data_IF_840058350174
#
_entry.id   IF_840058350174
#
_cell.length_a   1.000
_cell.length_b   1.000
_cell.length_c   1.000
_cell.angle_alpha   90.00
_cell.angle_beta   90.00
_cell.angle_gamma   90.00
#
_symmetry.space_group_name_H-M   'P 1'
#
loop_
_entity.id
_entity.type
_entity.pdbx_description
1 polymer ?
#
# COMPACT_ATOMS: atom_id res chain seq x y z
N UNK A 1 11.97 -20.37 3.40
CA UNK A 1 10.86 -19.67 3.66
C UNK A 1 9.48 -20.31 3.59
N UNK A 2 8.57 -19.75 4.21
CA UNK A 2 6.97 -20.28 4.06
C UNK A 2 6.04 -19.30 3.43
N UNK A 3 5.25 -20.08 2.53
CA UNK A 3 4.36 -19.06 1.80
C UNK A 3 3.44 -19.54 2.60
N UNK A 4 2.45 -18.59 3.06
CA UNK A 4 1.09 -18.77 3.87
C UNK A 4 -0.25 -18.26 2.95
N UNK A 5 -1.01 -18.95 2.38
CA UNK A 5 -2.16 -18.06 1.94
C UNK A 5 -3.66 -18.08 2.49
N UNK A 6 -3.71 -16.77 3.35
CA UNK A 6 -4.98 -16.74 4.39
C UNK A 6 -5.93 -16.31 4.00
N UNK A 7 -7.10 -16.38 5.01
CA UNK A 7 -8.15 -15.85 4.97
C UNK A 7 -8.34 -14.51 6.06
N UNK A 8 -8.28 -12.96 6.20
CA UNK A 8 -7.97 -12.51 7.05
C UNK A 8 -9.55 -11.66 7.15
N UNK A 9 -10.16 -11.88 8.47
CA UNK A 9 -11.37 -11.15 8.96
C UNK A 9 -11.09 -9.45 8.72
N UNK A 10 -12.06 -8.55 7.84
CA UNK A 10 -12.58 -7.58 8.21
C UNK A 10 -13.57 -7.20 8.61
N UNK A 11 -13.71 -6.52 10.25
CA UNK A 11 -14.88 -6.36 10.76
C UNK A 11 -15.40 -5.17 10.45
N UNK A 12 -14.62 -4.00 9.83
CA UNK A 12 -15.37 -3.22 8.90
C UNK A 12 -15.95 -3.60 7.59
N UNK A 13 -15.58 -4.47 7.10
CA UNK A 13 -16.47 -4.85 5.72
C UNK A 13 -17.40 -5.87 5.72
N UNK A 14 -17.63 -6.44 6.97
CA UNK A 14 -17.43 -8.15 7.72
C UNK A 14 -17.45 -9.11 6.65
N UNK A 15 -15.90 -9.12 6.01
CA UNK A 15 -15.64 -10.40 5.17
C UNK A 15 -14.65 -10.60 5.57
N UNK A 16 -14.13 -11.59 4.43
CA UNK A 16 -12.67 -12.19 5.17
C UNK A 16 -11.90 -11.88 3.16
N UNK A 17 -10.34 -10.96 3.41
CA UNK A 17 -9.62 -11.04 2.86
C UNK A 17 -8.51 -11.47 2.52
N UNK A 18 -8.46 -12.15 1.65
CA UNK A 18 -7.25 -12.80 1.12
C UNK A 18 -6.08 -12.50 1.43
N UNK A 19 -4.96 -12.72 1.68
CA UNK A 19 -3.69 -11.97 1.97
C UNK A 19 -2.59 -13.84 2.25
N UNK A 20 -1.55 -12.90 1.21
CA UNK A 20 -0.55 -13.74 1.27
C UNK A 20 0.57 -13.12 2.19
N UNK A 21 1.82 -13.98 2.80
CA UNK A 21 2.46 -14.25 3.62
C UNK A 21 3.78 -15.01 3.52
N UNK A 22 4.42 -14.50 3.40
CA UNK A 22 5.89 -14.99 3.00
C UNK A 22 6.73 -14.30 4.04
N UNK A 23 6.79 -15.47 4.64
CA UNK A 23 7.97 -15.82 6.10
C UNK A 23 9.27 -16.28 6.24
N UNK A 24 10.58 -15.78 6.65
CA UNK A 24 11.89 -16.51 6.47
C UNK A 24 12.06 -17.15 7.22
N UNK A 25 12.72 -18.26 6.81
CA UNK A 25 13.17 -19.26 8.36
C UNK A 25 13.23 -19.08 9.71
N UNK A 26 14.01 -17.89 9.94
CA UNK A 26 14.11 -17.26 11.28
C UNK A 26 13.20 -16.73 11.86
N UNK A 27 12.01 -16.56 11.07
CA UNK A 27 11.12 -15.95 11.98
C UNK A 27 9.99 -16.87 12.39
N UNK A 28 10.06 -18.35 11.88
CA UNK A 28 9.49 -20.03 12.12
C UNK A 28 9.45 -20.03 13.44
N UNK A 29 8.46 -20.87 14.18
CA UNK A 29 8.66 -21.50 15.04
C UNK A 29 9.00 -20.87 16.73
N UNK A 30 8.99 -21.21 17.79
CA UNK A 30 8.88 -20.90 18.79
C UNK A 30 9.94 -20.21 18.71
N UNK A 31 11.39 -20.02 18.87
CA UNK A 31 12.80 -19.78 18.92
C UNK A 31 12.61 -18.48 17.71
N UNK A 32 11.43 -18.32 17.11
CA UNK A 32 11.47 -16.99 15.93
C UNK A 32 11.92 -15.99 16.30
N UNK A 33 12.76 -15.61 15.17
CA UNK A 33 13.41 -13.79 15.53
C UNK A 33 12.32 -12.94 15.01
N UNK A 34 12.04 -11.62 15.49
CA UNK A 34 11.08 -10.93 14.90
C UNK A 34 11.79 -9.62 13.52
N UNK A 35 11.19 -10.06 12.92
CA UNK A 35 11.71 -9.80 11.47
C UNK A 35 10.50 -8.03 11.00
N UNK A 36 11.00 -7.30 10.22
CA UNK A 36 10.39 -6.24 9.58
C UNK A 36 9.70 -6.62 8.81
N UNK A 37 8.63 -5.95 7.97
CA UNK A 37 7.64 -6.19 7.31
C UNK A 37 7.49 -5.56 6.32
N UNK A 38 7.11 -6.26 5.28
CA UNK A 38 6.83 -4.97 3.69
C UNK A 38 5.80 -5.50 3.36
N UNK A 39 4.72 -4.19 3.29
CA UNK A 39 3.07 -4.82 2.86
C UNK A 39 3.05 -4.44 1.84
N UNK A 40 3.51 -5.10 0.64
CA UNK A 40 3.47 -5.27 -0.68
C UNK A 40 2.26 -5.26 -1.31
N UNK A 41 1.30 -4.01 -2.24
CA UNK A 41 -0.11 -3.74 -2.63
C UNK A 41 0.09 -3.92 -3.97
N UNK A 42 -0.51 -4.47 -4.65
CA UNK A 42 -0.95 -5.02 -5.69
C UNK A 42 -1.51 -3.70 -7.02
N UNK A 43 -1.53 -3.85 -8.44
CA UNK A 43 -1.86 -2.86 -8.82
C UNK A 43 -3.61 -3.42 -9.60
N UNK A 44 -4.08 -2.91 -10.42
CA UNK A 44 -5.88 -2.82 -10.63
C UNK A 44 -5.64 -4.18 -11.81
N UNK A 45 -6.76 -4.49 -11.08
CA UNK A 45 -7.20 -5.84 -11.66
C UNK A 45 -5.70 -7.00 -11.29
N UNK A 46 -5.30 -6.58 -10.37
CA UNK A 46 -4.18 -8.11 -9.15
C UNK A 46 -5.06 -8.59 -8.31
N UNK A 47 -4.18 -9.48 -7.50
CA UNK A 47 -5.42 -10.02 -5.67
C UNK A 47 -4.06 -10.20 -5.22
N UNK A 48 -4.36 -10.95 -4.52
CA UNK A 48 -3.08 -11.52 -3.13
C UNK A 48 -1.90 -12.34 -3.59
N UNK A 49 -2.05 -12.68 -5.04
CA UNK A 49 -0.91 -13.59 -5.59
C UNK A 49 -0.30 -12.92 -6.69
N UNK A 50 -0.63 -12.00 -6.42
CA UNK A 50 0.04 -11.03 -7.94
C UNK A 50 1.39 -10.60 -7.82
N UNK A 51 1.98 -10.50 -6.68
CA UNK A 51 3.61 -10.16 -6.19
C UNK A 51 4.28 -11.34 -6.57
N UNK A 52 3.19 -12.48 -5.47
CA UNK A 52 4.11 -13.90 -6.08
C UNK A 52 4.92 -14.31 -7.39
N UNK A 53 3.90 -13.74 -8.09
CA UNK A 53 3.54 -14.18 -9.01
C UNK A 53 4.46 -13.33 -10.69
N UNK A 54 4.79 -12.29 -10.31
CA UNK A 54 5.58 -11.44 -11.11
C UNK A 54 7.13 -11.15 -10.29
N UNK A 55 7.49 -12.00 -8.93
CA UNK A 55 8.49 -11.89 -8.29
C UNK A 55 8.37 -12.88 -7.42
N UNK A 56 8.69 -14.46 -8.54
CA UNK A 56 8.70 -15.53 -7.38
C UNK A 56 9.97 -16.10 -6.86
N UNK A 57 10.83 -15.06 -6.68
CA UNK A 57 11.94 -15.00 -6.10
C UNK A 57 11.87 -14.68 -4.31
N UNK A 58 10.58 -13.94 -4.33
CA UNK A 58 10.16 -13.83 -2.84
C UNK A 58 10.52 -14.09 -1.74
N UNK A 59 10.33 -15.59 -1.83
CA UNK A 59 10.79 -16.52 -0.42
C UNK A 59 12.06 -16.25 -0.57
N UNK A 60 13.25 -16.74 -1.62
CA UNK A 60 14.28 -16.17 -1.29
C UNK A 60 14.94 -15.21 -0.59
N UNK A 61 14.54 -14.35 -1.03
CA UNK A 61 14.56 -12.47 -0.87
C UNK A 61 14.52 -12.48 0.92
N UNK A 62 12.99 -13.23 0.89
CA UNK A 62 12.81 -13.36 2.24
C UNK A 62 13.70 -13.50 3.41
N UNK A 63 14.23 -14.81 3.10
CA UNK A 63 15.22 -15.91 3.90
C UNK A 63 16.48 -14.81 3.77
N UNK A 64 17.26 -14.67 2.33
CA UNK A 64 18.21 -13.44 2.44
C UNK A 64 18.38 -12.17 3.57
N UNK A 65 17.00 -11.76 3.80
CA UNK A 65 17.26 -10.22 4.09
C UNK A 65 16.38 -10.67 5.54
N UNK A 66 15.93 -11.25 5.79
CA UNK A 66 14.77 -11.59 6.85
C UNK A 66 13.88 -10.41 7.08
N UNK A 67 13.02 -10.72 6.13
CA UNK A 67 11.82 -10.01 6.25
C UNK A 67 10.94 -11.07 5.38
N UNK A 68 9.45 -10.09 6.32
CA UNK A 68 8.40 -10.82 6.31
C UNK A 68 7.54 -10.16 4.65
N UNK A 69 6.83 -10.93 4.02
CA UNK A 69 6.31 -9.63 2.72
C UNK A 69 4.76 -10.43 3.31
N UNK A 70 3.97 -9.31 3.10
CA UNK A 70 2.38 -9.64 3.16
C UNK A 70 1.55 -8.73 2.02
N UNK A 71 0.93 -10.03 1.73
CA UNK A 71 0.12 -9.10 -0.24
C UNK A 71 -1.06 -9.32 0.35
N UNK A 72 -2.18 -8.67 0.16
CA UNK A 72 -3.46 -8.29 0.48
C UNK A 72 -3.90 -8.34 -1.06
N UNK A 73 -5.30 -8.99 -0.80
CA UNK A 73 -5.83 -8.71 -2.09
C UNK A 73 -7.15 -7.47 -1.71
N UNK A 74 -6.65 -6.26 -2.44
CA UNK A 74 -6.86 -4.94 -2.09
C UNK A 74 -8.39 -4.65 -3.59
N UNK A 75 -8.64 -5.99 -4.11
CA UNK A 75 -9.43 -5.74 -5.42
C UNK A 75 -9.26 -4.44 -5.99
N UNK A 76 -10.21 -3.90 -6.86
CA UNK A 76 -10.15 -2.40 -7.41
C UNK A 76 -10.50 -1.51 -6.37
N UNK A 77 -9.93 -1.84 -5.63
CA UNK A 77 -10.41 -0.61 -4.58
C UNK A 77 -9.81 1.15 -4.05
N UNK A 78 -8.88 0.71 -4.98
CA UNK A 78 -7.65 1.47 -4.62
C UNK A 78 -7.11 2.13 -3.38
N UNK A 79 -7.27 1.13 -2.79
CA UNK A 79 -6.55 0.97 -0.98
C UNK A 79 -7.33 1.85 -0.31
N UNK A 80 -8.58 2.99 -0.72
CA UNK A 80 -9.64 3.96 0.16
C UNK A 80 -10.47 3.29 1.24
N UNK A 81 -11.03 4.00 1.93
CA UNK A 81 -12.13 3.37 2.60
C UNK A 81 -12.87 4.31 1.70
N UNK A 82 -14.17 3.66 0.83
CA UNK A 82 -15.12 4.30 -0.20
C UNK A 82 -16.02 5.33 0.71
N UNK A 83 -16.30 6.61 -0.05
CA UNK A 83 -16.72 7.43 0.36
C UNK A 83 -18.40 7.12 -0.23
N UNK A 84 -18.67 6.34 -0.94
CA UNK A 84 -20.06 5.82 -1.65
C UNK A 84 -20.23 4.94 -1.70
N UNK A 85 -19.21 3.20 -1.12
CA UNK A 85 -19.55 2.23 -1.11
C UNK A 85 -18.51 1.48 0.22
N UNK A 86 -20.19 1.06 1.27
CA UNK A 86 -19.82 0.57 2.28
C UNK A 86 -18.80 -0.52 2.41
N UNK A 87 -18.43 -1.34 1.05
CA UNK A 87 -18.18 -3.19 1.26
C UNK A 87 -16.76 -2.56 0.94
N UNK A 88 -16.38 -1.17 0.87
CA UNK A 88 -15.00 -0.31 0.53
C UNK A 88 -14.33 -0.24 1.38
N UNK A 89 -14.18 -0.71 2.48
CA UNK A 89 -13.58 -0.04 3.47
C UNK A 89 -11.52 -0.23 3.54
N UNK A 90 -10.58 -0.15 2.39
CA UNK A 90 -9.51 -0.62 2.27
C UNK A 90 -8.27 0.04 2.74
N UNK A 91 -8.46 0.80 3.28
CA UNK A 91 -7.48 1.94 3.75
C UNK A 91 -7.77 1.54 5.44
N UNK A 92 -8.95 0.84 5.74
CA UNK A 92 -8.76 0.50 7.31
C UNK A 92 -8.14 -0.64 7.53
N UNK A 93 -8.75 -1.32 6.79
CA UNK A 93 -8.45 -2.68 6.05
C UNK A 93 -6.38 -2.72 6.14
N UNK A 94 -6.11 -1.56 5.66
CA UNK A 94 -4.42 -1.93 5.27
C UNK A 94 -3.54 -1.36 6.27
N UNK A 95 -4.24 -0.35 6.92
CA UNK A 95 -3.44 0.14 7.91
C UNK A 95 -3.84 -0.55 9.23
N UNK A 96 -5.24 -0.74 9.70
CA UNK A 96 -5.14 -1.50 10.85
C UNK A 96 -5.59 -2.79 11.17
N UNK A 97 -6.53 -3.36 10.45
CA UNK A 97 -7.61 -4.72 10.57
C UNK A 97 -6.47 -5.36 10.08
N UNK A 98 -5.82 -5.60 9.25
CA UNK A 98 -4.30 -6.30 8.65
C UNK A 98 -3.26 -6.28 9.34
N UNK A 99 -2.79 -5.28 9.53
CA UNK A 99 -1.70 -4.94 10.90
C UNK A 99 -1.70 -5.80 11.88
N UNK A 100 -2.69 -5.28 12.67
CA UNK A 100 -2.67 -6.09 13.79
C UNK A 100 -3.01 -7.67 13.91
N UNK A 101 -3.58 -8.10 12.90
CA UNK A 101 -3.49 -9.55 12.42
C UNK A 101 -2.56 -10.34 12.08
N UNK A 102 -1.75 -9.27 11.20
CA UNK A 102 -0.21 -9.94 11.20
C UNK A 102 0.69 -9.94 12.51
N UNK A 103 0.28 -8.93 13.35
CA UNK A 103 1.72 -8.43 14.26
C UNK A 103 1.20 -9.27 15.25
N UNK A 104 -0.15 -10.03 15.26
CA UNK A 104 -0.68 -11.28 16.37
C UNK A 104 -0.34 -12.16 15.78
N UNK A 105 0.12 -12.57 14.42
CA UNK A 105 0.12 -14.35 14.12
C UNK A 105 1.27 -14.62 13.63
N UNK A 106 2.23 -13.55 13.90
CA UNK A 106 3.87 -13.81 13.25
C UNK A 106 4.70 -13.06 13.88
N UNK A 107 6.30 -13.12 13.98
CA UNK A 107 7.58 -12.44 14.68
C UNK A 107 7.13 -11.34 13.81
N UNK A 108 7.03 -10.45 14.45
CA UNK A 108 7.25 -9.00 13.98
C UNK A 108 7.56 -8.46 14.51
N UNK A 109 8.50 -7.03 13.86
CA UNK A 109 8.56 -6.13 14.88
C UNK A 109 7.29 -4.71 14.54
N UNK A 110 6.69 -4.68 15.83
CA UNK A 110 5.51 -4.54 15.53
C UNK A 110 5.18 -3.12 16.15
N UNK A 111 5.80 -2.11 15.42
CA UNK A 111 5.83 -0.98 15.18
C UNK A 111 6.33 -0.09 14.12
N UNK A 112 6.11 1.24 13.72
CA UNK A 112 6.45 1.52 12.34
C UNK A 112 7.72 1.72 11.79
N UNK A 113 8.61 2.17 12.95
CA UNK A 113 10.27 1.52 12.28
C UNK A 113 10.43 0.21 11.66
N UNK A 114 9.40 -0.89 11.77
CA UNK A 114 9.42 -2.20 11.67
C UNK A 114 8.25 -2.53 10.09
N UNK A 115 7.74 -1.40 9.68
CA UNK A 115 6.86 -1.66 8.40
C UNK A 115 7.34 -0.44 7.80
N UNK A 116 7.13 -1.13 6.59
CA UNK A 116 7.29 -0.26 5.25
C UNK A 116 6.25 -0.53 4.18
N UNK A 117 5.78 -0.08 3.10
CA UNK A 117 4.57 -0.52 2.37
C UNK A 117 4.88 -0.07 1.16
N UNK A 118 4.74 -0.62 0.23
CA UNK A 118 4.62 -0.45 -1.03
C UNK A 118 3.88 -1.02 -2.29
N UNK A 119 3.90 -0.32 -3.45
CA UNK A 119 3.35 -1.25 -4.39
C UNK A 119 3.42 -0.37 -5.93
N UNK A 120 2.48 -1.16 -6.88
CA UNK A 120 2.48 -0.78 -8.24
C UNK A 120 1.20 -0.72 -8.54
N UNK A 121 1.72 0.72 -9.28
CA UNK A 121 0.28 1.30 -10.37
C UNK A 121 -0.53 1.94 -9.12
N UNK A 122 -1.87 1.34 -9.23
CA UNK A 122 -2.68 1.16 -8.13
C UNK A 122 -2.56 1.49 -6.75
N UNK A 123 -1.26 0.17 -6.73
CA UNK A 123 -0.63 0.09 -5.49
C UNK A 123 0.04 0.77 -4.91
N UNK A 124 0.64 1.37 -5.90
CA UNK A 124 1.73 2.37 -5.71
C UNK A 124 0.98 3.81 -4.97
N UNK A 125 -0.32 3.98 -5.67
CA UNK A 125 -1.07 5.34 -4.83
C UNK A 125 -1.42 4.49 -3.48
N UNK A 126 -2.29 3.40 -3.43
CA UNK A 126 -2.44 3.08 -2.65
C UNK A 126 -1.19 2.97 -1.56
N UNK A 127 -0.14 2.86 -1.06
CA UNK A 127 1.31 2.52 -0.46
C UNK A 127 1.13 3.93 0.15
N UNK A 128 1.48 4.74 -0.96
CA UNK A 128 1.56 6.74 -0.38
C UNK A 128 0.50 6.78 0.03
N UNK A 129 -0.94 6.71 -0.32
CA UNK A 129 -2.55 7.16 0.65
C UNK A 129 -2.17 6.79 1.97
N UNK A 130 -1.99 5.15 1.99
CA UNK A 130 -2.02 4.79 3.26
C UNK A 130 -1.29 5.31 4.56
N UNK A 131 0.08 5.35 3.76
CA UNK A 131 1.72 5.67 4.50
C UNK A 131 1.17 7.07 4.84
N UNK A 132 0.95 7.95 4.28
CA UNK A 132 0.97 9.35 4.77
C UNK A 132 -0.23 9.73 5.80
N UNK A 133 -1.51 9.01 5.45
CA UNK A 133 -2.36 9.40 6.17
C UNK A 133 -2.26 8.62 7.71
N UNK A 134 -1.63 7.34 7.49
CA UNK A 134 -1.15 6.54 8.56
C UNK A 134 0.28 6.66 8.72
N UNK A 135 1.02 7.61 9.24
CA UNK A 135 2.58 8.03 9.43
C UNK A 135 2.96 7.46 10.84
N UNK A 136 2.27 7.38 11.71
CA UNK A 136 2.21 6.38 12.42
C UNK A 136 2.30 5.30 12.76
N UNK A 137 1.69 4.41 11.96
CA UNK A 137 1.85 3.24 11.49
C UNK A 137 3.38 2.66 10.96
N UNK A 138 3.45 3.27 9.46
CA UNK A 138 4.47 2.91 8.71
C UNK A 138 5.51 3.89 9.17
N UNK A 139 6.71 3.43 8.95
CA UNK A 139 7.59 4.08 8.87
C UNK A 139 8.44 4.47 7.19
N UNK A 140 8.64 3.71 6.65
CA UNK A 140 8.50 3.67 5.04
C UNK A 140 7.38 3.41 4.08
N UNK A 141 7.43 4.01 3.07
CA UNK A 141 7.08 3.67 1.72
C UNK A 141 7.37 3.73 0.13
N UNK A 142 6.64 2.98 -0.47
CA UNK A 142 7.32 3.02 -1.57
C UNK A 142 6.37 3.30 -2.76
N UNK A 143 6.55 3.64 -4.05
CA UNK A 143 5.28 3.47 -5.17
C UNK A 143 6.36 4.14 -6.15
N UNK A 144 5.79 2.14 -7.18
CA UNK A 144 6.58 2.10 -8.46
C UNK A 144 5.59 2.69 -9.55
N UNK A 145 5.38 3.25 -10.10
CA UNK A 145 4.66 3.87 -11.17
C UNK A 145 3.13 4.30 -11.13
N UNK A 146 3.02 5.01 -9.84
CA UNK A 146 1.88 5.23 -8.84
C UNK A 146 0.86 6.20 -9.46
N UNK A 147 -0.43 5.88 -9.40
CA UNK A 147 -1.16 6.80 -9.42
C UNK A 147 -1.46 8.06 -8.73
N UNK A 148 -0.44 8.76 -8.59
CA UNK A 148 -0.46 9.74 -7.48
C UNK A 148 -1.24 10.92 -7.79
N UNK A 149 -1.95 11.01 -8.91
CA UNK A 149 -2.80 11.95 -9.45
C UNK A 149 -3.71 11.60 -9.88
N UNK A 150 -4.80 11.29 -9.65
CA UNK A 150 -6.17 10.49 -10.16
C UNK A 150 -6.83 11.55 -11.13
N UNK A 151 -6.76 12.72 -10.70
CA UNK A 151 -7.65 13.75 -11.80
C UNK A 151 -7.44 14.16 -13.19
N UNK A 152 -6.50 13.30 -13.91
CA UNK A 152 -6.01 13.19 -15.47
C UNK A 152 -6.87 12.14 -16.02
N UNK A 153 -7.19 11.56 -14.99
CA UNK A 153 -7.71 10.06 -15.51
C UNK A 153 -9.39 10.09 -14.90
N UNK A 154 -10.25 10.54 -15.12
CA UNK A 154 -11.65 10.50 -14.07
C UNK A 154 -12.44 9.13 -15.00
N UNK A 155 -12.51 8.45 -15.84
CA UNK A 155 -12.66 7.72 -16.59
C UNK A 155 -12.54 6.32 -16.62
N UNK A 156 -11.00 6.31 -15.79
CA UNK A 156 -10.47 5.24 -15.84
C UNK A 156 -10.57 4.55 -14.72
N UNK A 157 -9.87 2.54 -14.49
CA UNK A 157 -10.22 2.06 -13.76
C UNK A 157 -10.79 1.93 -12.55
N UNK A 158 -12.18 2.37 -12.95
CA UNK A 158 -13.30 2.15 -12.04
C UNK A 158 -13.28 2.55 -10.62
N UNK A 159 -12.44 4.44 -10.77
CA UNK A 159 -12.13 5.11 -9.57
C UNK A 159 -13.95 5.69 -9.31
N UNK A 160 -14.64 6.33 -10.21
CA UNK A 160 -16.21 6.64 -10.24
C UNK A 160 -17.13 5.76 -9.80
N UNK A 161 -16.42 4.48 -9.19
CA UNK A 161 -17.80 3.66 -8.91
C UNK A 161 -17.24 4.12 -7.13
N UNK A 162 -16.67 4.09 -6.96
CA UNK A 162 -15.66 4.83 -5.45
C UNK A 162 -15.95 5.95 -4.91
N UNK A 163 -15.73 7.17 -5.89
CA UNK A 163 -15.88 8.34 -5.59
C UNK A 163 -16.77 9.33 -5.85
N UNK A 164 -17.69 8.68 -7.63
CA UNK A 164 -18.88 9.03 -7.77
C UNK A 164 -17.74 9.86 -8.97
N UNK A 165 -18.83 10.49 -9.91
CA UNK A 165 -18.30 10.49 -10.90
C UNK A 165 -17.68 12.41 -10.84
N UNK A 166 -16.21 12.92 -11.58
CA UNK A 166 -15.90 14.02 -11.00
C UNK A 166 -16.35 15.31 -11.12
N UNK A 167 -17.19 15.04 -12.16
CA UNK A 167 -18.10 16.57 -12.32
C UNK A 167 -18.68 16.82 -11.36
N UNK A 168 -19.69 15.69 -10.73
CA UNK A 168 -20.64 16.03 -9.58
C UNK A 168 -19.75 15.76 -8.01
N UNK A 169 -18.48 15.24 -7.98
CA UNK A 169 -17.89 15.07 -6.94
C UNK A 169 -16.25 15.94 -6.48
N UNK A 170 -16.33 16.80 -7.76
CA UNK A 170 -15.03 17.62 -7.48
C UNK A 170 -13.90 17.93 -6.19
N UNK A 171 -14.44 17.71 -5.34
CA UNK A 171 -13.66 17.80 -3.90
C UNK A 171 -13.50 16.29 -3.37
N UNK A 172 -14.49 15.79 -3.32
CA UNK A 172 -14.19 14.25 -2.92
C UNK A 172 -12.82 13.40 -4.21
N UNK A 173 -13.16 14.01 -5.31
CA UNK A 173 -11.95 13.36 -5.97
C UNK A 173 -10.67 14.23 -5.91
N UNK A 174 -10.52 15.46 -5.34
CA UNK A 174 -9.21 15.97 -4.48
C UNK A 174 -8.89 15.49 -3.26
N UNK A 175 -9.63 15.32 -2.31
CA UNK A 175 -9.65 14.53 -1.02
C UNK A 175 -9.18 13.70 -0.91
N UNK A 176 -9.08 12.75 -2.23
CA UNK A 176 -9.02 11.61 -2.55
C UNK A 176 -7.53 10.84 -3.19
N UNK A 177 -6.86 12.45 -3.70
CA UNK A 177 -5.37 12.08 -4.27
C UNK A 177 -4.20 12.34 -3.62
N UNK A 178 -4.04 11.57 -3.95
CA UNK A 178 -2.28 11.36 -2.85
C UNK A 178 -1.44 13.27 -3.82
N UNK A 179 -1.20 13.33 -4.23
CA UNK A 179 0.00 14.47 -4.63
C UNK A 179 -1.07 15.69 -3.27
N UNK A 180 -2.20 15.74 -2.95
CA UNK A 180 -2.88 16.43 -2.20
C UNK A 180 -2.69 16.18 -0.55
N UNK A 181 -2.17 15.29 -0.53
CA UNK A 181 -2.23 15.16 0.82
C UNK A 181 -0.45 15.27 1.87
N UNK A 182 0.45 15.24 0.72
CA UNK A 182 1.97 15.31 1.21
C UNK A 182 2.45 16.64 1.92
N UNK A 183 1.50 17.77 1.88
CA UNK A 183 1.09 18.86 2.84
C UNK A 183 1.67 18.62 4.16
N UNK A 184 0.82 17.28 4.72
CA UNK A 184 0.89 16.84 5.84
C UNK A 184 2.08 15.86 6.19
N UNK A 185 2.95 15.58 5.64
CA UNK A 185 4.09 15.58 5.88
C UNK A 185 5.02 16.83 6.79
N UNK A 186 6.18 16.23 7.49
CA UNK A 186 7.31 17.03 7.48
C UNK A 186 8.74 16.17 6.98
N UNK A 187 9.57 16.94 6.87
CA UNK A 187 10.82 16.08 6.60
C UNK A 187 11.23 14.97 7.87
N UNK A 188 11.39 13.55 7.10
CA UNK A 188 11.91 12.66 8.32
C UNK A 188 10.48 11.73 9.01
N UNK A 189 9.11 12.33 8.45
CA UNK A 189 8.51 11.86 9.13
C UNK A 189 8.03 10.21 8.61
N UNK A 190 8.86 9.94 7.28
CA UNK A 190 8.64 8.52 6.42
C UNK A 190 10.00 8.87 5.70
N UNK A 191 10.35 7.26 5.49
CA UNK A 191 11.12 7.29 4.37
C UNK A 191 10.64 7.25 2.91
N UNK A 192 10.70 7.67 1.87
CA UNK A 192 10.41 8.19 0.84
C UNK A 192 10.73 6.98 -0.44
N UNK A 193 10.35 5.93 -1.40
CA UNK A 193 11.15 5.90 -2.75
C UNK A 193 10.09 6.09 -3.72
N UNK A 194 10.33 7.29 -4.64
CA UNK A 194 9.30 7.36 -5.72
C UNK A 194 9.57 6.72 -7.21
N UNK A 195 9.61 5.66 -7.71
CA UNK A 195 9.93 5.59 -8.89
C UNK A 195 8.96 5.55 -10.01
N UNK A 196 9.51 5.79 -11.30
CA UNK A 196 8.27 5.94 -12.53
C UNK A 196 9.11 5.49 -13.82
N UNK A 197 8.39 4.53 -15.11
CA UNK A 197 8.97 4.09 -15.90
C UNK A 197 8.63 5.38 -17.09
N UNK A 198 9.68 5.42 -17.65
CA UNK A 198 9.80 6.61 -18.39
C UNK A 198 9.07 6.68 -19.68
N UNK A 199 8.08 5.58 -20.08
CA UNK A 199 6.99 5.19 -21.00
C UNK A 199 5.66 4.94 -20.04
N UNK A 200 5.60 5.32 -19.24
CA UNK A 200 4.28 5.23 -18.54
C UNK A 200 3.42 6.62 -17.99
N UNK A 201 2.15 6.15 -18.76
CA UNK A 201 1.25 6.85 -18.68
C UNK A 201 0.99 7.50 -17.30
N UNK A 202 1.68 7.31 -16.04
CA UNK A 202 1.74 8.04 -14.87
C UNK A 202 2.89 8.97 -14.45
N UNK A 203 3.96 9.02 -15.73
CA UNK A 203 5.10 9.48 -15.27
C UNK A 203 4.99 11.28 -15.24
N UNK A 204 4.16 11.90 -16.29
CA UNK A 204 4.06 13.34 -15.16
C UNK A 204 3.24 13.48 -14.22
N UNK A 205 2.40 13.31 -13.88
CA UNK A 205 1.89 12.85 -12.42
C UNK A 205 2.53 12.34 -11.12
N UNK A 206 3.79 11.66 -11.48
CA UNK A 206 5.16 11.31 -10.74
C UNK A 206 6.11 12.42 -10.83
N UNK A 207 6.42 13.32 -11.75
CA UNK A 207 7.16 14.34 -11.64
C UNK A 207 6.90 15.43 -10.96
N UNK A 208 5.46 15.53 -10.90
CA UNK A 208 4.78 16.55 -10.25
C UNK A 208 4.98 16.22 -8.74
N UNK A 209 4.51 14.82 -8.32
CA UNK A 209 4.47 14.79 -7.00
C UNK A 209 6.52 14.91 -6.58
N UNK A 210 7.13 14.62 -7.16
CA UNK A 210 8.43 14.80 -6.90
C UNK A 210 9.13 16.36 -6.71
N UNK A 211 8.40 16.90 -7.64
CA UNK A 211 8.26 18.42 -7.73
C UNK A 211 8.39 19.37 -6.35
N UNK A 212 6.51 18.90 -6.20
CA UNK A 212 6.02 19.17 -4.72
C UNK A 212 6.67 18.58 -3.50
N UNK A 213 7.06 17.59 -3.49
CA UNK A 213 7.98 17.53 -2.20
C UNK A 213 9.41 17.72 -2.40
N UNK A 214 9.76 18.34 -3.37
CA UNK A 214 11.16 19.01 -3.60
C UNK A 214 10.87 20.74 -3.13
N UNK A 215 9.72 20.84 -3.21
CA UNK A 215 9.05 22.51 -2.34
C UNK A 215 8.66 22.30 -1.25
N UNK A 216 8.44 21.42 -1.01
CA UNK A 216 8.47 21.05 0.68
C UNK A 216 9.29 20.63 1.52
N UNK A 217 10.80 20.22 0.85
CA UNK A 217 11.72 20.14 1.41
C UNK A 217 11.97 18.91 2.49
N UNK A 218 10.58 17.60 1.34
CA UNK A 218 10.48 16.66 2.14
C UNK A 218 11.80 15.63 1.18
N UNK A 219 12.36 14.67 1.81
CA UNK A 219 13.59 13.98 1.33
C UNK A 219 12.78 12.94 0.92
N UNK A 220 13.32 12.39 -0.15
CA UNK A 220 12.96 10.92 -1.00
C UNK A 220 14.03 10.56 -1.99
#
# INVERSE_FOLDING_TARGET
AQVDTLMVKSPSMNKEVQVVVVVPDIALGKKGVDCPVIYLLHGFGGNAKTWIGIRPELPQIADEKGIIFVCPDGKNSWYWDSPKNKDYRYETFVSSEMINYIDKHYKTIADRRGRAITGLSMGGHGALWNAIRHKDVFGAAGSTSGGVDIRPFPKNWLMSEQLGTIEENRQVWDDHTVINQVDKLQNGDLALIVDCGKADFFLDVNKNLHNRLLELKIDH
#
